data_IF_688955755601
#
_entry.id   IF_688955755601
#
_cell.length_a   1.000
_cell.length_b   1.000
_cell.length_c   1.000
_cell.angle_alpha   90.00
_cell.angle_beta   90.00
_cell.angle_gamma   90.00
#
_symmetry.space_group_name_H-M   'P 1'
#
loop_
_entity.id
_entity.type
_entity.pdbx_description
1 polymer ?
#
# COMPACT_ATOMS: atom_id res chain seq x y z
N UNK A 1 48.11 -59.60 -3.51
CA UNK A 1 48.29 -58.79 -3.09
C UNK A 1 49.08 -57.21 -2.95
N UNK A 2 48.20 -56.90 -3.70
CA UNK A 2 48.14 -55.47 -4.23
C UNK A 2 48.11 -54.38 -3.48
N UNK A 3 49.71 -53.71 -2.72
CA UNK A 3 49.79 -52.88 -2.10
C UNK A 3 48.79 -51.28 -2.68
N UNK A 4 48.09 -50.99 -1.74
CA UNK A 4 46.75 -49.81 -1.94
C UNK A 4 47.16 -48.19 -1.66
N UNK A 5 48.06 -48.28 -1.21
CA UNK A 5 48.87 -46.68 -0.89
C UNK A 5 49.58 -46.51 -1.29
N UNK A 6 49.06 -44.64 -1.17
CA UNK A 6 50.40 -43.52 -2.38
C UNK A 6 49.35 -42.86 -3.88
N UNK A 7 48.23 -42.17 -3.77
CA UNK A 7 47.89 -41.54 -4.96
C UNK A 7 47.99 -40.26 -4.12
N UNK A 8 47.67 -39.68 -3.18
CA UNK A 8 47.49 -38.30 -2.90
C UNK A 8 48.69 -38.26 -2.06
N UNK A 9 50.17 -38.08 -2.41
CA UNK A 9 51.59 -37.23 -2.14
C UNK A 9 52.03 -36.36 -3.57
N UNK A 10 51.14 -34.78 -3.44
CA UNK A 10 51.39 -34.09 -4.04
C UNK A 10 51.08 -32.82 -4.16
N UNK A 11 49.96 -32.65 -3.33
CA UNK A 11 49.12 -30.84 -3.64
C UNK A 11 49.71 -30.35 -2.33
N UNK A 12 50.08 -29.05 -3.37
CA UNK A 12 50.86 -28.19 -2.47
C UNK A 12 50.07 -27.46 -1.25
N UNK A 13 50.72 -27.37 -0.04
CA UNK A 13 50.14 -26.76 1.06
C UNK A 13 50.16 -25.55 1.31
N UNK A 14 50.56 -24.56 0.02
CA UNK A 14 50.27 -23.30 -0.11
C UNK A 14 49.88 -22.22 -0.90
N UNK A 15 48.40 -22.82 -1.35
CA UNK A 15 47.46 -21.79 -1.97
C UNK A 15 46.42 -21.37 -0.95
N UNK A 16 46.91 -20.21 -0.16
CA UNK A 16 46.23 -19.44 0.97
C UNK A 16 45.14 -18.90 -0.12
N UNK A 17 44.02 -20.16 0.18
CA UNK A 17 42.53 -19.19 0.51
C UNK A 17 42.27 -18.51 1.22
N UNK A 18 42.16 -17.44 0.85
CA UNK A 18 41.69 -16.04 2.06
C UNK A 18 40.60 -16.35 2.50
N UNK A 19 40.48 -16.70 3.59
CA UNK A 19 39.12 -16.81 3.95
C UNK A 19 38.23 -15.25 4.62
N UNK A 20 38.96 -14.39 3.68
CA UNK A 20 38.49 -12.77 4.17
C UNK A 20 37.64 -12.07 3.29
N UNK A 21 37.74 -13.24 1.80
CA UNK A 21 36.78 -12.83 0.81
C UNK A 21 35.46 -14.01 0.95
N UNK A 22 34.76 -14.32 1.93
CA UNK A 22 33.57 -14.62 2.14
C UNK A 22 32.61 -13.43 2.85
N UNK A 23 33.01 -12.29 1.75
CA UNK A 23 32.19 -11.25 1.95
C UNK A 23 31.24 -11.47 2.22
N UNK A 24 29.56 -11.23 3.39
CA UNK A 24 28.69 -11.07 2.95
C UNK A 24 27.73 -11.73 2.16
N UNK A 25 27.14 -12.90 2.49
CA UNK A 25 25.59 -13.21 1.70
C UNK A 25 24.77 -12.10 1.90
N UNK A 26 24.76 -10.81 1.04
CA UNK A 26 24.10 -9.91 0.55
C UNK A 26 23.26 -10.69 -0.24
N UNK A 27 21.98 -10.70 0.82
CA UNK A 27 20.34 -11.06 0.49
C UNK A 27 20.40 -10.36 -0.74
N UNK A 28 20.33 -10.44 -2.21
CA UNK A 28 19.97 -9.70 -3.26
C UNK A 28 18.18 -9.85 -3.38
N UNK A 29 18.12 -8.33 -1.75
CA UNK A 29 16.81 -8.16 -1.64
C UNK A 29 15.95 -7.92 -3.69
N UNK A 30 15.35 -8.54 -4.18
CA UNK A 30 14.89 -8.11 -5.43
C UNK A 30 13.83 -6.55 -4.79
N UNK A 31 14.37 -5.80 -5.84
CA UNK A 31 13.62 -4.45 -5.55
C UNK A 31 12.07 -4.52 -5.39
N UNK A 32 11.54 -3.79 -4.68
CA UNK A 32 10.11 -4.11 -4.33
C UNK A 32 9.30 -3.29 -4.99
N UNK A 33 8.57 -4.26 -6.05
CA UNK A 33 8.32 -3.53 -6.86
C UNK A 33 6.33 -3.07 -6.85
N UNK A 34 5.96 -3.35 -6.15
CA UNK A 34 4.83 -3.22 -5.45
C UNK A 34 4.99 -2.17 -4.24
N UNK A 35 3.94 -1.13 -4.81
CA UNK A 35 3.42 -0.11 -3.62
C UNK A 35 2.37 -0.21 -3.03
N UNK A 36 2.10 -0.07 -1.68
CA UNK A 36 1.09 0.37 -1.19
C UNK A 36 0.41 1.36 -0.34
N UNK A 37 -0.30 2.60 -0.65
CA UNK A 37 -0.41 3.79 -0.35
C UNK A 37 -2.03 3.80 0.25
N UNK A 38 -1.77 4.32 1.56
CA UNK A 38 -2.84 4.58 2.29
C UNK A 38 -3.07 5.83 2.41
N UNK A 39 -4.46 6.61 1.59
CA UNK A 39 -4.53 8.14 1.71
C UNK A 39 -5.72 8.20 2.73
N UNK A 40 -5.25 9.43 3.82
CA UNK A 40 -6.16 10.09 4.52
C UNK A 40 -6.31 8.96 5.80
N UNK A 41 -7.22 9.32 6.53
CA UNK A 41 -7.15 8.65 7.79
C UNK A 41 -7.57 7.06 7.75
N UNK A 42 -8.66 6.41 7.10
CA UNK A 42 -9.29 5.35 6.80
C UNK A 42 -8.05 4.62 6.18
N UNK A 43 -7.01 5.39 4.87
CA UNK A 43 -6.18 4.54 4.15
C UNK A 43 -5.04 4.22 5.26
N UNK A 44 -4.81 5.50 5.82
CA UNK A 44 -3.20 5.43 6.87
C UNK A 44 -3.66 4.14 7.75
N UNK A 45 -4.79 4.24 8.83
CA UNK A 45 -5.20 3.17 9.76
C UNK A 45 -4.84 1.88 8.86
N UNK A 46 -5.64 1.24 7.57
CA UNK A 46 -5.59 -0.05 7.11
C UNK A 46 -3.99 -0.60 6.89
N UNK A 47 -3.04 0.76 6.57
CA UNK A 47 -1.52 0.48 5.87
C UNK A 47 -0.64 0.33 7.31
N UNK A 48 -1.40 0.82 8.37
CA UNK A 48 -0.21 1.12 9.91
C UNK A 48 -0.84 -0.32 10.06
N UNK A 49 -1.76 -0.99 9.85
CA UNK A 49 -2.21 -2.08 10.32
C UNK A 49 -1.11 -4.00 9.80
N UNK A 50 -1.44 -3.36 8.35
CA UNK A 50 -0.71 -4.40 7.22
C UNK A 50 0.94 -4.53 7.82
N UNK A 51 1.65 -3.03 7.99
CA UNK A 51 2.96 -2.66 8.12
C UNK A 51 3.15 -3.99 9.70
N UNK A 52 2.38 -3.33 10.84
CA UNK A 52 2.89 -4.38 11.80
C UNK A 52 2.38 -5.61 11.56
N UNK A 53 2.03 -6.07 10.45
CA UNK A 53 1.97 -7.51 10.17
C UNK A 53 2.80 -8.49 10.04
N UNK A 54 4.00 -7.23 9.83
CA UNK A 54 4.92 -7.17 8.35
C UNK A 54 5.05 -8.18 7.17
N UNK A 55 3.98 -7.73 6.21
CA UNK A 55 4.00 -8.14 5.12
C UNK A 55 5.16 -7.86 4.15
N UNK A 56 5.59 -8.90 3.61
CA UNK A 56 6.83 -8.55 2.96
C UNK A 56 6.43 -8.59 1.20
N UNK A 57 7.55 -8.26 1.03
CA UNK A 57 7.41 -8.21 -0.76
C UNK A 57 6.45 -6.56 -1.16
N UNK A 58 6.02 -6.16 -0.21
CA UNK A 58 5.64 -4.68 -0.90
C UNK A 58 5.76 -3.39 0.00
N UNK A 59 6.41 -2.27 -0.82
CA UNK A 59 6.54 -1.42 0.24
C UNK A 59 5.18 0.21 0.27
N UNK A 60 5.40 0.79 2.06
CA UNK A 60 4.32 1.20 2.68
C UNK A 60 4.49 2.59 2.38
N UNK A 61 3.68 3.25 1.84
CA UNK A 61 3.46 4.84 1.99
C UNK A 61 2.33 5.01 3.10
N UNK A 62 1.90 6.32 3.36
CA UNK A 62 0.69 7.19 4.13
C UNK A 62 0.86 8.42 3.66
N UNK A 63 0.09 8.98 2.67
CA UNK A 63 -0.27 10.14 2.68
C UNK A 63 -1.72 10.75 3.48
N UNK A 64 -1.30 11.96 3.87
CA UNK A 64 -2.47 12.54 4.55
C UNK A 64 -2.16 14.24 4.67
N UNK A 65 -3.42 14.72 4.96
CA UNK A 65 -3.38 16.30 5.21
C UNK A 65 -2.98 16.73 6.63
N UNK A 66 -3.25 15.83 7.16
CA UNK A 66 -3.14 15.94 9.09
C UNK A 66 -2.18 15.24 9.49
N UNK A 67 -1.05 16.37 9.73
CA UNK A 67 0.38 16.47 10.40
C UNK A 67 0.74 14.99 11.34
N UNK A 68 -0.26 15.53 12.28
CA UNK A 68 -0.65 14.65 13.59
C UNK A 68 -0.96 13.19 13.20
N UNK A 69 -1.84 12.91 12.20
CA UNK A 69 -2.33 11.24 12.14
C UNK A 69 -1.07 10.99 11.34
N UNK A 70 -0.06 11.99 10.59
CA UNK A 70 1.03 11.00 9.95
C UNK A 70 1.77 10.96 11.15
N UNK A 71 2.58 11.75 12.27
CA UNK A 71 3.24 11.17 13.17
C UNK A 71 3.05 10.28 13.76
N UNK A 72 2.03 10.08 14.07
CA UNK A 72 1.57 8.57 14.85
C UNK A 72 1.59 7.55 14.30
N UNK A 73 1.91 7.37 12.69
CA UNK A 73 1.79 6.60 11.79
C UNK A 73 3.01 5.62 12.09
N UNK A 74 3.31 4.63 12.09
CA UNK A 74 4.89 3.16 12.16
C UNK A 74 5.28 3.26 11.02
N UNK A 75 4.71 3.82 9.99
CA UNK A 75 5.40 3.23 8.57
C UNK A 75 5.92 4.43 8.61
N UNK A 76 7.58 4.28 7.56
CA UNK A 76 8.79 5.02 7.74
C UNK A 76 8.78 6.22 7.06
N UNK A 77 7.43 5.81 5.40
CA UNK A 77 7.71 6.68 4.29
C UNK A 77 6.35 7.35 3.95
N UNK A 78 6.23 8.80 4.40
CA UNK A 78 4.83 9.38 4.83
C UNK A 78 5.07 10.72 4.68
N UNK A 79 3.97 11.69 3.70
CA UNK A 79 3.57 12.35 3.03
C UNK A 79 3.23 13.35 3.22
N UNK A 80 3.02 14.36 3.97
CA UNK A 80 2.09 15.60 4.46
C UNK A 80 1.94 16.19 2.98
N UNK A 81 0.01 15.97 2.16
CA UNK A 81 0.16 16.58 1.20
C UNK A 81 -0.97 17.86 1.64
N UNK A 82 -0.07 18.85 0.61
CA UNK A 82 -1.47 20.32 1.11
C UNK A 82 -0.77 21.21 2.13
N UNK A 83 0.52 20.83 2.59
CA UNK A 83 0.79 22.00 3.87
C UNK A 83 0.40 23.43 3.34
N UNK A 84 0.25 23.81 2.32
CA UNK A 84 -0.27 25.72 2.34
C UNK A 84 -1.84 25.59 2.33
N UNK A 85 -2.27 24.70 1.60
CA UNK A 85 -3.65 24.94 1.72
C UNK A 85 -4.71 24.05 3.12
N UNK A 86 -3.75 23.17 3.73
CA UNK A 86 -4.34 22.89 4.60
C UNK A 86 -3.58 23.19 6.46
N UNK A 87 -2.88 23.87 5.96
CA UNK A 87 -1.81 24.01 7.40
C UNK A 87 -1.21 22.84 8.13
N UNK A 88 -1.45 21.41 7.63
CA UNK A 88 -1.25 20.48 8.06
C UNK A 88 -2.35 20.22 9.15
N UNK A 89 -3.55 20.45 9.39
CA UNK A 89 -4.49 20.59 10.18
C UNK A 89 -5.53 19.73 9.49
N UNK A 90 -5.50 18.88 8.58
CA UNK A 90 -6.62 18.42 8.02
C UNK A 90 -7.67 18.90 6.75
N UNK A 91 -8.40 18.43 6.10
CA UNK A 91 -9.06 18.43 5.07
C UNK A 91 -10.40 19.05 5.55
N UNK A 92 -10.45 19.23 6.82
CA UNK A 92 -12.14 20.01 7.52
C UNK A 92 -13.19 18.81 6.76
N UNK A 93 -13.06 17.46 6.59
CA UNK A 93 -13.80 17.02 6.08
C UNK A 93 -14.76 17.08 4.52
N UNK A 94 -13.88 17.88 3.73
CA UNK A 94 -13.94 18.85 2.63
C UNK A 94 -13.53 17.80 1.31
N UNK A 95 -13.99 17.09 0.69
CA UNK A 95 -13.00 16.47 -0.16
C UNK A 95 -12.25 17.55 -1.65
N UNK A 96 -13.12 18.77 -1.67
CA UNK A 96 -12.72 19.66 -2.72
C UNK A 96 -11.25 20.33 -1.83
N UNK A 97 -10.83 20.40 -0.57
CA UNK A 97 -9.88 21.41 0.16
C UNK A 97 -9.03 20.09 -0.37
N UNK A 98 -9.45 18.51 0.06
CA UNK A 98 -8.48 17.70 -0.22
C UNK A 98 -7.69 17.47 -1.61
N UNK A 99 -8.56 17.41 -2.80
CA UNK A 99 -7.97 17.71 -3.74
C UNK A 99 -7.38 18.43 -3.98
N UNK A 100 -7.56 19.35 -3.82
CA UNK A 100 -6.72 20.89 -4.23
C UNK A 100 -5.40 20.86 -3.23
N UNK A 101 -5.36 19.93 -2.08
CA UNK A 101 -4.00 19.66 -1.13
C UNK A 101 -2.80 18.91 -1.79
N UNK A 102 -3.79 17.38 -2.76
CA UNK A 102 -3.14 16.76 -3.67
C UNK A 102 -2.47 17.39 -4.75
N UNK A 103 -3.42 18.10 -5.34
CA UNK A 103 -2.92 18.80 -6.53
C UNK A 103 -1.57 19.79 -6.03
N UNK A 104 -1.31 20.51 -5.08
CA UNK A 104 -0.39 21.28 -4.74
C UNK A 104 0.83 20.91 -4.02
N UNK A 105 0.78 19.13 -3.87
CA UNK A 105 1.57 18.50 -3.80
C UNK A 105 1.73 17.44 -4.72
N UNK A 106 1.53 17.71 -6.17
CA UNK A 106 1.46 16.56 -7.29
C UNK A 106 2.55 16.02 -7.26
N UNK A 107 3.69 17.33 -7.54
CA UNK A 107 4.95 16.50 -8.00
C UNK A 107 6.05 15.65 -6.64
N UNK A 108 5.68 15.89 -5.43
CA UNK A 108 6.24 15.30 -4.11
C UNK A 108 5.13 14.10 -4.29
N UNK A 109 4.32 13.44 -4.98
CA UNK A 109 3.55 12.47 -5.00
C UNK A 109 4.03 11.47 -6.00
N UNK A 110 4.27 12.21 -7.30
CA UNK A 110 5.16 11.57 -8.02
C UNK A 110 6.73 11.18 -7.93
N UNK A 111 7.05 11.92 -7.08
CA UNK A 111 7.93 11.46 -6.64
C UNK A 111 8.34 10.37 -6.37
N UNK A 112 6.91 9.64 -4.95
CA UNK A 112 6.62 8.08 -4.36
C UNK A 112 6.99 6.91 -5.80
N UNK A 113 6.87 7.68 -6.97
CA UNK A 113 6.75 6.82 -8.20
C UNK A 113 7.69 6.65 -8.62
N UNK A 114 8.59 7.02 -8.29
CA UNK A 114 10.44 7.42 -9.29
C UNK A 114 11.06 6.39 -9.53
N UNK A 115 10.64 5.16 -8.48
CA UNK A 115 11.21 3.98 -8.63
C UNK A 115 11.05 2.78 -9.08
N UNK A 116 11.40 1.73 -9.26
CA UNK A 116 11.18 0.71 -10.10
C UNK A 116 9.62 0.31 -9.68
N UNK A 117 8.55 0.77 -9.18
CA UNK A 117 7.30 0.41 -8.78
C UNK A 117 6.54 0.17 -9.75
N UNK A 118 6.08 -0.93 -10.33
CA UNK A 118 5.61 -1.44 -11.36
C UNK A 118 3.50 -1.75 -11.21
N UNK A 119 3.25 -1.76 -9.44
CA UNK A 119 2.20 -2.06 -9.45
C UNK A 119 1.64 -0.85 -8.01
N UNK A 120 0.68 -0.44 -7.93
CA UNK A 120 0.33 0.62 -6.63
C UNK A 120 -1.49 0.29 -6.57
N UNK A 121 -1.22 -0.13 -4.73
CA UNK A 121 -2.27 -0.17 -4.23
C UNK A 121 -2.49 1.18 -3.52
N UNK A 122 -3.78 1.65 -3.92
CA UNK A 122 -4.50 2.96 -2.97
C UNK A 122 -5.64 2.74 -2.21
N UNK A 123 -5.22 2.68 -1.08
CA UNK A 123 -6.34 2.52 0.25
C UNK A 123 -6.86 3.45 0.28
N UNK A 124 -8.01 3.93 0.32
CA UNK A 124 -9.03 4.75 1.12
C UNK A 124 -10.01 5.01 2.12
N UNK A 125 -10.42 5.54 2.68
CA UNK A 125 -11.88 5.16 3.78
C UNK A 125 -12.64 6.94 2.52
N UNK A 126 -13.63 6.06 2.03
CA UNK A 126 -14.22 7.78 1.60
C UNK A 126 -15.65 8.17 2.04
N UNK A 127 -16.02 9.13 2.22
CA UNK A 127 -17.04 9.98 2.66
C UNK A 127 -16.36 10.98 3.86
N UNK A 128 -15.14 10.72 4.16
CA UNK A 128 -14.08 12.11 4.59
C UNK A 128 -13.85 13.09 3.98
N UNK A 129 -12.85 13.70 4.34
CA UNK A 129 -12.04 14.79 3.43
C UNK A 129 -11.33 14.14 2.39
N UNK A 130 -10.15 13.53 3.29
CA UNK A 130 -8.82 13.36 2.49
C UNK A 130 -8.90 11.83 1.59
N UNK A 131 -9.34 11.16 2.05
CA UNK A 131 -9.30 10.01 1.49
C UNK A 131 -10.00 10.33 -0.14
N UNK A 132 -11.81 10.93 -0.04
CA UNK A 132 -12.52 11.06 -0.90
C UNK A 132 -11.56 12.19 -1.92
N UNK A 133 -11.12 12.91 -1.76
CA UNK A 133 -10.59 14.04 -2.32
C UNK A 133 -9.09 13.89 -2.97
N UNK A 134 -8.54 13.24 -2.09
CA UNK A 134 -6.78 13.51 -2.92
C UNK A 134 -6.95 11.41 -3.47
N UNK A 135 -7.52 10.32 -2.96
CA UNK A 135 -7.24 9.90 -4.04
C UNK A 135 -7.45 9.58 -4.97
N UNK A 136 -8.28 9.74 -5.75
CA UNK A 136 -8.00 10.01 -6.75
C UNK A 136 -7.28 10.81 -8.05
N UNK A 137 -6.64 11.68 -6.97
CA UNK A 137 -5.57 12.42 -7.81
C UNK A 137 -4.45 11.94 -7.80
N UNK A 138 -4.04 10.79 -6.10
CA UNK A 138 -3.19 9.93 -6.67
C UNK A 138 -2.79 8.77 -7.10
N UNK A 139 -4.50 8.45 -7.83
CA UNK A 139 -4.37 7.61 -8.43
C UNK A 139 -4.12 7.83 -9.89
N UNK A 140 -4.38 9.01 -10.47
CA UNK A 140 -4.43 9.68 -12.01
C UNK A 140 -2.86 9.85 -12.03
N UNK A 141 -2.36 10.06 -10.76
CA UNK A 141 -0.46 10.63 -11.30
C UNK A 141 -0.08 8.98 -11.32
N UNK A 142 -0.29 8.03 -10.33
CA UNK A 142 0.12 6.72 -10.54
C UNK A 142 0.00 6.07 -11.97
N UNK A 143 -0.87 6.12 -12.54
CA UNK A 143 -1.16 6.27 -13.78
C UNK A 143 -0.75 6.69 -15.25
N UNK A 144 -0.35 8.06 -14.65
CA UNK A 144 0.10 9.17 -15.57
C UNK A 144 1.24 8.30 -15.70
N UNK A 145 2.35 7.62 -15.00
CA UNK A 145 3.32 7.14 -15.17
C UNK A 145 3.46 5.73 -15.58
N UNK A 146 2.31 5.54 -16.03
CA UNK A 146 2.37 3.87 -16.87
C UNK A 146 1.99 2.78 -15.29
N UNK A 147 1.69 3.06 -14.24
CA UNK A 147 1.67 1.80 -13.06
C UNK A 147 0.68 1.05 -13.40
N UNK A 148 0.67 -0.06 -12.89
CA UNK A 148 -0.46 -0.61 -12.39
C UNK A 148 -1.26 -0.13 -11.63
N UNK A 149 -2.53 0.14 -11.77
CA UNK A 149 -2.79 0.72 -10.48
C UNK A 149 -4.48 0.37 -10.02
N UNK A 150 -4.58 -0.34 -8.37
CA UNK A 150 -5.70 -0.50 -8.48
C UNK A 150 -5.99 0.11 -7.09
N UNK A 151 -7.49 0.12 -7.05
CA UNK A 151 -8.15 1.20 -6.04
C UNK A 151 -8.51 0.22 -5.14
N UNK A 152 -8.61 0.29 -3.59
CA UNK A 152 -8.96 -0.58 -2.81
C UNK A 152 -10.01 0.79 -1.45
N UNK A 153 -11.25 0.39 -1.31
CA UNK A 153 -11.82 1.97 -1.05
C UNK A 153 -12.90 1.16 -0.11
N UNK A 154 -13.20 2.08 1.22
CA UNK A 154 -14.19 1.71 1.83
C UNK A 154 -15.37 2.74 2.04
N UNK A 155 -17.00 2.27 1.75
CA UNK A 155 -17.89 3.26 1.98
C UNK A 155 -18.75 3.08 3.46
N UNK A 156 -18.62 4.24 4.17
CA UNK A 156 -19.53 4.40 5.29
C UNK A 156 -20.41 3.84 5.67
N UNK A 157 -20.26 3.12 6.75
CA UNK A 157 -21.89 2.74 7.89
C UNK A 157 -22.38 3.51 7.71
N UNK A 158 -24.17 2.73 7.67
CA UNK A 158 -25.11 3.97 7.53
C UNK A 158 -25.50 4.81 8.56
N UNK A 159 -24.92 4.16 10.05
CA UNK A 159 -24.60 5.00 11.14
C UNK A 159 -23.98 6.69 10.90
N UNK A 160 -23.14 6.40 9.90
CA UNK A 160 -22.13 7.64 9.76
C UNK A 160 -23.24 8.86 9.19
N UNK A 161 -24.08 8.43 8.76
CA UNK A 161 -25.08 9.35 8.12
C UNK A 161 -25.11 9.68 6.26
N UNK A 162 -26.16 10.04 5.96
CA UNK A 162 -26.61 9.41 4.49
C UNK A 162 -25.41 10.73 3.82
N UNK A 163 -24.99 11.83 4.60
CA UNK A 163 -24.08 13.15 4.06
C UNK A 163 -22.96 12.12 3.26
N UNK A 164 -21.89 11.38 4.19
CA UNK A 164 -20.71 10.61 4.28
C UNK A 164 -21.18 9.56 3.25
N UNK A 165 -22.29 9.02 2.82
CA UNK A 165 -22.24 7.81 2.32
C UNK A 165 -22.60 8.44 0.86
N UNK A 166 -22.77 9.90 0.16
CA UNK A 166 -22.83 10.74 -1.11
C UNK A 166 -21.51 11.04 -1.38
N UNK A 167 -21.32 11.03 -0.19
CA UNK A 167 -19.62 11.55 -0.64
C UNK A 167 -18.91 10.79 -0.75
N UNK A 168 -18.74 9.63 -0.44
CA UNK A 168 -18.35 8.07 -0.92
C UNK A 168 -18.16 7.63 -2.03
N UNK A 169 -19.83 7.42 -2.31
CA UNK A 169 -20.19 7.50 -3.64
C UNK A 169 -19.54 8.07 -4.94
N UNK A 170 -19.80 9.39 -5.01
CA UNK A 170 -19.06 10.45 -5.77
C UNK A 170 -17.59 10.62 -5.65
N UNK A 171 -16.65 10.30 -4.97
CA UNK A 171 -15.46 9.70 -4.50
C UNK A 171 -15.11 8.40 -5.14
N UNK A 172 -15.50 7.45 -5.11
CA UNK A 172 -15.24 6.37 -6.05
C UNK A 172 -15.94 6.28 -7.55
N UNK A 173 -16.72 6.80 -7.45
CA UNK A 173 -17.01 7.43 -9.22
C UNK A 173 -15.93 8.37 -9.70
N UNK A 174 -15.35 8.98 -8.57
CA UNK A 174 -14.19 9.82 -9.29
C UNK A 174 -12.82 8.81 -9.36
N UNK A 175 -12.78 7.77 -8.62
CA UNK A 175 -11.72 7.09 -8.20
C UNK A 175 -11.17 5.86 -9.51
N UNK A 176 -12.69 5.59 -10.17
CA UNK A 176 -12.80 4.60 -11.05
C UNK A 176 -12.25 5.28 -12.65
N UNK A 177 -12.31 6.45 -12.37
CA UNK A 177 -11.82 6.83 -13.54
C UNK A 177 -10.11 7.04 -14.18
N UNK A 178 -9.53 6.52 -12.89
CA UNK A 178 -8.13 6.34 -12.66
C UNK A 178 -7.77 5.10 -12.36
N UNK A 179 -8.01 4.10 -11.75
CA UNK A 179 -7.40 3.00 -11.96
C UNK A 179 -8.00 1.68 -12.83
N UNK A 180 -6.87 1.21 -12.57
CA UNK A 180 -7.11 -0.45 -13.59
C UNK A 180 -8.50 -1.40 -13.05
N UNK A 181 -8.23 -1.27 -11.61
CA UNK A 181 -9.09 -2.16 -11.12
C UNK A 181 -9.75 -1.33 -9.36
N UNK A 182 -11.00 -1.44 -9.25
CA UNK A 182 -11.14 -0.32 -8.08
C UNK A 182 -12.67 -1.73 -7.33
N UNK A 183 -11.67 -2.22 -6.01
CA UNK A 183 -12.46 -3.07 -5.16
C UNK A 183 -13.37 -2.21 -3.87
N UNK A 184 -14.83 -1.97 -3.58
CA UNK A 184 -15.35 -1.11 -3.14
C UNK A 184 -15.90 -1.99 -1.79
N UNK A 185 -15.35 -1.88 -1.08
CA UNK A 185 -15.85 -2.44 0.26
C UNK A 185 -16.65 -1.94 1.25
N UNK A 186 -18.25 -2.33 0.95
CA UNK A 186 -19.24 -1.57 2.02
C UNK A 186 -19.47 -2.17 3.73
N UNK A 187 -19.26 -1.25 4.32
CA UNK A 187 -18.75 -1.68 5.43
C UNK A 187 -20.04 -1.63 6.73
N UNK A 188 -21.10 -1.26 5.72
CA UNK A 188 -22.72 -1.79 6.25
C UNK A 188 -22.99 -3.46 6.05
N UNK A 189 -22.38 -4.21 5.10
CA UNK A 189 -21.77 -5.92 4.70
C UNK A 189 -21.41 -6.27 5.54
N UNK A 190 -20.58 -5.18 6.57
CA UNK A 190 -19.92 -6.08 7.94
C UNK A 190 -20.86 -6.46 8.74
N UNK A 191 -21.99 -5.51 8.91
CA UNK A 191 -22.92 -5.69 10.59
C UNK A 191 -23.87 -7.31 9.93
N UNK A 192 -23.43 -7.79 8.55
CA UNK A 192 -24.35 -8.88 8.19
C UNK A 192 -23.33 -9.95 8.52
N UNK A 193 -21.66 -9.72 8.41
CA UNK A 193 -20.89 -10.78 8.32
C UNK A 193 -20.77 -11.56 9.88
N UNK A 194 -20.47 -10.06 10.82
CA UNK A 194 -20.11 -9.90 12.33
C UNK A 194 -20.93 -9.92 12.83
N UNK A 195 -21.85 -10.89 13.68
CA UNK A 195 -23.44 -10.16 14.40
C UNK A 195 -22.84 -9.66 15.88
N UNK A 196 -21.93 -9.52 16.32
CA UNK A 196 -21.14 -8.71 17.12
C UNK A 196 -20.53 -7.53 17.00
N UNK A 197 -21.23 -7.19 15.64
CA UNK A 197 -20.49 -5.93 15.30
C UNK A 197 -21.00 -4.45 16.02
N UNK A 198 -20.61 -4.03 17.21
CA UNK A 198 -21.19 -2.62 17.53
C UNK A 198 -20.20 -1.47 16.92
N UNK A 199 -20.46 -0.97 17.64
CA UNK A 199 -19.27 0.70 17.04
C UNK A 199 -18.48 1.07 17.85
N UNK A 200 -18.41 0.20 18.98
CA UNK A 200 -16.72 0.66 19.27
C UNK A 200 -15.59 -0.42 18.39
N UNK A 201 -16.14 -1.26 18.05
CA UNK A 201 -15.62 -2.16 17.00
C UNK A 201 -15.31 -2.25 15.78
N UNK A 202 -16.69 -1.44 15.06
CA UNK A 202 -16.96 -1.08 13.69
C UNK A 202 -16.14 -0.67 13.07
N UNK A 203 -15.42 0.14 13.21
CA UNK A 203 -14.13 0.91 12.40
C UNK A 203 -13.15 -0.31 12.51
N UNK A 204 -12.83 -0.81 13.84
CA UNK A 204 -11.17 -1.78 13.54
C UNK A 204 -11.42 -2.99 11.91
N UNK A 205 -12.70 -3.22 12.57
CA UNK A 205 -13.27 -4.07 11.18
C UNK A 205 -13.33 -4.04 9.73
N UNK A 206 -13.65 -2.59 9.72
CA UNK A 206 -13.74 -2.05 8.23
C UNK A 206 -11.88 -1.97 7.79
N UNK A 207 -11.21 -1.45 9.22
CA UNK A 207 -9.43 -1.00 8.57
C UNK A 207 -9.23 -2.63 8.37
N UNK A 208 -9.41 -3.69 9.14
CA UNK A 208 -9.08 -4.87 8.95
C UNK A 208 -9.43 -5.41 8.06
N UNK A 209 -11.01 -5.42 7.19
CA UNK A 209 -11.36 -6.00 6.02
C UNK A 209 -10.59 -5.04 4.80
N UNK A 210 -10.31 -3.81 4.88
CA UNK A 210 -9.44 -3.15 4.03
C UNK A 210 -8.49 -3.69 3.89
N UNK A 211 -7.47 -4.32 5.05
CA UNK A 211 -6.01 -4.64 5.07
C UNK A 211 -6.00 -5.71 4.76
N UNK A 212 -6.90 -6.64 4.87
CA UNK A 212 -7.04 -8.22 4.48
C UNK A 212 -6.81 -8.03 2.53
N UNK A 213 -7.78 -7.70 1.95
CA UNK A 213 -8.28 -6.87 0.47
C UNK A 213 -6.96 -6.75 -0.18
N UNK A 214 -6.01 -5.77 0.56
CA UNK A 214 -4.78 -5.18 -0.19
C UNK A 214 -3.51 -6.24 0.07
N UNK A 215 -3.86 -6.75 1.42
CA UNK A 215 -2.64 -8.03 1.62
C UNK A 215 -2.63 -9.23 1.17
N UNK A 216 -4.28 -9.58 0.71
CA UNK A 216 -5.01 -11.01 -0.32
C UNK A 216 -4.25 -11.15 -1.58
N UNK A 217 -4.71 -9.28 -2.60
CA UNK A 217 -3.70 -9.41 -3.41
C UNK A 217 -2.15 -9.34 -3.60
N UNK A 218 -1.55 -8.98 -2.80
CA UNK A 218 -0.47 -8.64 -2.54
C UNK A 218 0.46 -9.77 -2.85
N UNK A 219 -0.04 -10.73 -1.57
CA UNK A 219 0.71 -12.32 -1.67
C UNK A 219 0.48 -12.95 -3.02
N UNK A 220 -0.70 -13.12 -3.50
CA UNK A 220 -1.08 -13.61 -4.66
C UNK A 220 -0.11 -13.40 -6.34
N UNK A 221 0.43 -12.12 -5.78
CA UNK A 221 1.64 -11.63 -6.84
C UNK A 221 2.72 -11.91 -6.30
N UNK A 222 3.14 -11.77 -5.05
CA UNK A 222 4.45 -12.07 -4.57
C UNK A 222 5.29 -13.31 -4.09
N UNK A 223 3.76 -14.40 -4.26
CA UNK A 223 4.17 -15.75 -3.60
C UNK A 223 4.29 -16.19 -4.73
N UNK A 224 5.60 -17.08 -4.58
CA UNK A 224 6.18 -17.69 -6.18
C UNK A 224 5.01 -19.07 -5.75
N UNK A 225 4.36 -19.13 -6.91
CA UNK A 225 3.15 -19.91 -7.08
C UNK A 225 3.51 -21.31 -8.13
N UNK A 226 3.12 -22.11 -8.49
CA UNK A 226 3.20 -23.21 -9.51
C UNK A 226 2.97 -22.53 -10.71
N UNK A 227 2.58 -21.91 -10.66
CA UNK A 227 1.67 -21.12 -12.14
C UNK A 227 2.23 -19.49 -11.69
N UNK A 228 3.01 -19.00 -12.18
CA UNK A 228 3.33 -18.10 -11.82
C UNK A 228 1.95 -17.14 -12.81
N UNK A 229 1.44 -15.56 -12.14
CA UNK A 229 0.31 -14.85 -12.41
C UNK A 229 1.84 -13.69 -12.69
N UNK A 230 1.17 -13.70 -13.95
CA UNK A 230 1.49 -12.23 -15.01
C UNK A 230 0.92 -11.11 -14.54
N UNK A 231 1.84 -9.86 -14.27
CA UNK A 231 1.28 -9.06 -14.36
C UNK A 231 -0.07 -8.33 -15.76
N UNK A 232 -0.07 -8.96 -16.59
CA UNK A 232 -0.67 -8.74 -17.77
C UNK A 232 -2.09 -9.97 -16.96
N UNK A 233 -2.07 -10.89 -16.40
CA UNK A 233 -3.26 -11.50 -16.46
C UNK A 233 -4.50 -10.42 -15.05
N UNK A 234 -3.81 -9.68 -14.79
CA UNK A 234 -4.56 -8.87 -13.32
C UNK A 234 -4.97 -7.94 -14.14
N UNK A 235 -4.68 -7.18 -15.91
CA UNK A 235 -4.96 -6.91 -15.87
C UNK A 235 -6.06 -6.71 -17.25
N UNK A 236 -6.88 -7.84 -16.89
CA UNK A 236 -7.67 -8.06 -18.06
C UNK A 236 -8.95 -8.28 -17.40
#
# INVERSE_FOLDING_TARGET
>A
MIDNDNIFDGIDKDSGFDQSAMGKSGSLALPTIIKVVGVGGGGSNAINHMYTQNVNGVSFVVLNTDRQALNNSPVPERLLIGPKTTNGLGAGNKPEVAQQAALESADDISALFDDDTKMVFITAGMGGGTGTGAAPVVAKIARDKGILTIGIVTIPFLFEGQRKILKALAGADEMQKYVDALLIINNERLTEIYPDLDFDNAFGKADDTLSIAARSISELITTEGRINLDFNDVNT
#
